data_IF_266536417177
#
_entry.id   IF_266536417177
#
_cell.length_a   1.000
_cell.length_b   1.000
_cell.length_c   1.000
_cell.angle_alpha   90.00
_cell.angle_beta   90.00
_cell.angle_gamma   90.00
#
_symmetry.space_group_name_H-M   'P 1'
#
loop_
_entity.id
_entity.type
_entity.pdbx_description
1 polymer ?
#
# COMPACT_ATOMS: atom_id res chain seq x y z
N UNK A 1 34.61 -5.00 -42.67
CA UNK A 1 34.06 -3.82 -42.74
C UNK A 1 33.06 -3.88 -44.38
N UNK A 2 31.39 -3.86 -43.85
CA UNK A 2 30.84 -3.93 -45.47
C UNK A 2 29.72 -2.71 -44.96
N UNK A 3 29.81 -1.93 -45.37
CA UNK A 3 28.14 -0.78 -45.33
C UNK A 3 27.71 -1.28 -46.16
N UNK A 4 25.77 -0.43 -45.46
CA UNK A 4 24.85 -0.14 -46.24
C UNK A 4 24.40 -1.02 -47.62
N UNK A 5 22.75 -1.10 -47.65
CA UNK A 5 21.56 0.14 -47.63
C UNK A 5 20.31 -0.63 -46.98
N UNK A 6 19.41 0.94 -46.83
CA UNK A 6 17.99 0.33 -47.05
C UNK A 6 17.45 0.45 -47.88
N UNK A 7 16.84 -0.47 -48.44
CA UNK A 7 15.70 -0.52 -49.40
C UNK A 7 14.22 -0.64 -49.32
N UNK A 8 13.16 -0.06 -49.28
CA UNK A 8 12.13 0.08 -49.27
C UNK A 8 11.43 -0.69 -50.07
N UNK A 9 10.39 -1.59 -49.91
CA UNK A 9 9.26 -2.47 -50.59
C UNK A 9 8.29 -1.73 -49.45
N UNK A 10 7.02 -1.73 -50.53
CA UNK A 10 5.48 -0.95 -50.30
C UNK A 10 4.89 -2.26 -50.17
N UNK A 11 4.29 -3.14 -49.69
CA UNK A 11 2.76 -4.20 -50.05
C UNK A 11 1.74 -3.60 -49.73
N UNK A 12 1.26 -3.18 -50.58
CA UNK A 12 0.05 -2.41 -50.49
C UNK A 12 -0.93 -3.89 -50.82
N UNK A 13 -1.31 -4.68 -49.54
CA UNK A 13 -2.26 -5.71 -49.86
C UNK A 13 -3.83 -5.32 -48.84
N UNK A 14 -4.64 -4.41 -49.43
CA UNK A 14 -5.76 -4.46 -48.85
C UNK A 14 -6.45 -5.61 -48.57
N UNK A 15 -7.13 -5.48 -47.49
CA UNK A 15 -8.56 -6.56 -47.21
C UNK A 15 -8.04 -7.25 -46.30
N UNK A 16 -8.65 -6.62 -44.65
CA UNK A 16 -9.27 -6.95 -43.63
C UNK A 16 -9.02 -6.49 -42.53
N UNK A 17 -10.29 -5.72 -42.54
CA UNK A 17 -10.26 -4.88 -41.22
C UNK A 17 -10.35 -5.57 -39.96
N UNK A 18 -9.26 -6.37 -39.64
CA UNK A 18 -9.24 -6.65 -38.07
C UNK A 18 -8.72 -5.13 -37.62
N UNK A 19 -9.75 -4.56 -36.67
CA UNK A 19 -9.17 -3.61 -35.67
C UNK A 19 -8.46 -4.76 -34.32
N UNK A 20 -7.13 -4.82 -34.72
CA UNK A 20 -6.24 -5.19 -33.16
C UNK A 20 -6.29 -3.92 -32.68
N UNK A 21 -7.56 -3.76 -31.99
CA UNK A 21 -6.97 -2.65 -30.47
C UNK A 21 -5.86 -3.26 -29.89
N UNK A 22 -4.86 -1.91 -30.25
CA UNK A 22 -3.54 -2.09 -29.51
C UNK A 22 -4.73 -1.81 -28.10
N UNK A 23 -4.74 -2.17 -27.15
CA UNK A 23 -4.77 -2.32 -25.84
C UNK A 23 -3.06 -1.68 -25.38
N UNK A 24 -2.90 -0.55 -25.42
CA UNK A 24 -1.82 0.26 -24.51
C UNK A 24 -2.15 -0.31 -23.16
N UNK A 25 -1.31 -1.32 -22.29
CA UNK A 25 -1.33 -1.14 -20.81
C UNK A 25 -1.12 0.27 -20.89
N UNK A 26 -2.92 0.43 -20.42
CA UNK A 26 -3.28 1.37 -19.00
C UNK A 26 -2.32 0.69 -18.09
N UNK A 27 -1.55 1.59 -17.61
CA UNK A 27 -1.06 1.68 -16.72
C UNK A 27 -2.12 1.85 -15.48
N UNK A 28 -2.40 1.19 -15.13
CA UNK A 28 -3.46 1.12 -13.75
C UNK A 28 -2.68 1.86 -12.79
N UNK A 29 -3.87 3.47 -12.95
CA UNK A 29 -3.09 4.40 -12.04
C UNK A 29 -3.73 3.72 -10.43
N UNK A 30 -3.08 3.50 -9.24
CA UNK A 30 -3.23 3.43 -8.51
C UNK A 30 -4.81 4.32 -7.91
N UNK A 31 -5.92 3.80 -7.73
CA UNK A 31 -6.98 4.16 -6.81
C UNK A 31 -7.17 3.70 -5.93
N UNK A 32 -7.74 5.03 -5.14
CA UNK A 32 -7.37 4.93 -3.42
C UNK A 32 -9.26 5.19 -3.42
N UNK A 33 -9.40 3.69 -2.83
CA UNK A 33 -10.69 3.46 -2.76
C UNK A 33 -11.18 2.53 -1.25
N UNK A 34 -12.29 2.85 -1.00
CA UNK A 34 -12.67 2.94 0.23
C UNK A 34 -12.81 1.34 0.99
N UNK A 35 -12.18 1.17 2.18
CA UNK A 35 -12.74 0.17 2.61
C UNK A 35 -13.30 -0.58 3.86
N UNK A 36 -13.59 -1.61 4.49
CA UNK A 36 -14.06 -1.72 5.92
C UNK A 36 -12.77 -1.08 6.68
N UNK A 37 -13.45 -0.32 7.83
CA UNK A 37 -12.74 -0.03 8.86
C UNK A 37 -12.38 -1.43 9.53
N UNK A 38 -10.99 -0.56 10.42
CA UNK A 38 -10.00 -1.30 11.46
C UNK A 38 -11.05 -1.97 12.40
N UNK A 39 -10.21 -2.98 12.62
CA UNK A 39 -11.54 -3.81 13.74
C UNK A 39 -10.98 -2.66 14.94
N UNK A 40 -12.24 -2.95 15.88
CA UNK A 40 -12.34 -1.96 17.02
C UNK A 40 -11.06 -2.30 18.10
N UNK A 41 -11.39 -3.90 18.14
CA UNK A 41 -10.09 -4.27 19.44
C UNK A 41 -8.50 -4.02 18.75
N UNK A 42 -8.70 -3.66 17.48
CA UNK A 42 -6.86 -3.47 16.91
C UNK A 42 -6.57 -1.93 17.22
N UNK A 43 -8.26 -1.50 16.48
CA UNK A 43 -8.31 0.23 16.84
C UNK A 43 -7.99 0.71 18.23
N UNK A 44 -8.46 -0.03 19.00
CA UNK A 44 -8.10 0.48 20.90
C UNK A 44 -6.62 0.28 20.63
N UNK A 45 -6.36 -0.99 20.61
CA UNK A 45 -4.23 -1.27 20.51
C UNK A 45 -3.92 0.12 20.14
N UNK A 46 -3.98 0.37 18.95
CA UNK A 46 -2.63 0.80 18.23
C UNK A 46 -3.23 2.43 19.22
N UNK A 47 -4.31 2.76 19.68
CA UNK A 47 -4.90 4.08 20.03
C UNK A 47 -4.40 4.26 21.18
N UNK A 48 -3.91 3.42 21.92
CA UNK A 48 -3.17 2.75 23.28
C UNK A 48 -1.43 3.00 23.21
N UNK A 49 -1.07 2.57 21.96
CA UNK A 49 0.17 2.73 21.75
C UNK A 49 0.49 4.19 21.46
N UNK A 50 -0.50 4.88 20.43
CA UNK A 50 -0.40 6.74 20.57
C UNK A 50 -0.38 7.53 21.58
N UNK A 51 -1.22 6.79 22.36
CA UNK A 51 -1.51 7.80 23.35
C UNK A 51 -0.32 7.94 24.58
N UNK A 52 0.33 6.04 24.64
CA UNK A 52 1.20 6.13 25.75
C UNK A 52 2.08 6.16 25.50
N UNK A 53 2.93 5.62 24.28
CA UNK A 53 4.33 6.24 23.45
C UNK A 53 4.63 7.42 23.00
N UNK A 54 3.71 8.01 22.17
CA UNK A 54 3.79 9.04 21.14
C UNK A 54 3.22 10.19 21.98
N UNK A 55 2.13 10.39 22.38
CA UNK A 55 1.18 11.50 22.96
C UNK A 55 2.25 12.35 24.29
N UNK A 56 2.79 11.63 25.33
CA UNK A 56 2.95 12.00 26.13
C UNK A 56 4.54 12.87 26.53
N UNK A 57 5.12 12.34 25.22
CA UNK A 57 7.22 12.97 25.90
C UNK A 57 7.60 13.19 24.45
N UNK A 58 8.01 14.17 24.17
CA UNK A 58 8.91 14.50 23.00
C UNK A 58 9.82 12.93 23.22
N UNK A 59 10.23 12.53 21.56
CA UNK A 59 11.24 11.30 21.71
C UNK A 59 12.78 11.94 21.81
N UNK A 60 13.32 11.35 22.25
CA UNK A 60 14.96 11.50 22.72
C UNK A 60 15.48 11.21 20.96
N UNK A 61 16.87 11.81 20.84
CA UNK A 61 17.74 11.63 19.61
C UNK A 61 17.72 10.47 19.53
N UNK A 62 18.13 9.54 20.69
CA UNK A 62 18.34 7.69 20.54
C UNK A 62 16.87 6.97 20.10
N UNK A 63 15.66 7.48 20.59
CA UNK A 63 14.49 6.63 20.25
C UNK A 63 14.68 6.67 18.49
N UNK A 64 14.41 8.08 18.45
CA UNK A 64 14.59 8.83 16.79
C UNK A 64 14.99 7.68 15.71
N UNK A 65 16.58 7.72 16.24
CA UNK A 65 17.61 6.82 15.51
C UNK A 65 17.11 5.33 15.33
N UNK A 66 16.48 5.05 16.69
CA UNK A 66 15.94 3.11 16.86
C UNK A 66 14.37 3.19 16.00
N UNK A 67 13.53 4.75 15.74
CA UNK A 67 12.31 4.30 15.22
C UNK A 67 12.24 5.12 13.53
N UNK A 68 13.26 6.00 13.50
CA UNK A 68 13.36 5.66 12.23
C UNK A 68 13.61 5.31 10.60
N UNK A 69 12.67 5.06 10.06
CA UNK A 69 12.16 3.91 8.76
C UNK A 69 13.42 4.18 7.96
N UNK A 70 14.43 3.25 7.37
CA UNK A 70 15.29 3.45 6.57
C UNK A 70 14.16 3.24 5.28
N UNK A 71 14.11 4.45 4.17
CA UNK A 71 13.78 4.96 3.48
C UNK A 71 13.77 3.53 2.28
N UNK A 72 14.49 2.20 2.17
CA UNK A 72 14.82 1.75 1.63
C UNK A 72 14.30 0.86 1.94
N UNK A 73 13.57 0.42 3.33
CA UNK A 73 13.02 -0.61 3.98
C UNK A 73 11.42 -0.58 3.31
N UNK A 74 11.06 -0.02 2.70
CA UNK A 74 9.69 -0.26 1.93
C UNK A 74 9.37 -0.19 0.56
N UNK A 75 10.81 -1.08 -0.14
CA UNK A 75 11.07 -1.77 -1.03
C UNK A 75 10.21 -2.93 -0.61
N UNK A 76 9.71 -2.78 -1.64
CA UNK A 76 8.43 -4.46 -1.94
C UNK A 76 9.57 -5.74 -2.13
N UNK A 77 9.52 -6.94 -1.20
CA UNK A 77 10.43 -7.65 -1.74
C UNK A 77 10.00 -8.54 -2.53
N UNK A 78 8.55 -8.49 -2.94
CA UNK A 78 7.62 -9.13 -3.38
C UNK A 78 6.15 -8.91 -3.92
N UNK A 79 5.31 -9.28 -4.75
CA UNK A 79 3.82 -8.65 -4.97
C UNK A 79 3.22 -8.75 -4.15
N UNK A 80 2.31 -7.42 -3.75
CA UNK A 80 1.64 -7.38 -2.93
C UNK A 80 -0.14 -6.95 -3.46
N UNK A 81 -1.13 -8.12 -3.23
CA UNK A 81 -2.39 -7.53 -3.60
C UNK A 81 -2.92 -6.42 -3.44
N UNK A 82 -2.95 -6.08 -2.47
CA UNK A 82 -3.17 -4.62 -1.68
C UNK A 82 -2.64 -4.28 -0.79
N UNK A 83 -2.12 -2.78 -0.78
CA UNK A 83 -1.96 -1.84 0.44
C UNK A 83 -2.95 -1.41 1.22
N UNK A 84 -3.25 -1.53 2.64
CA UNK A 84 -4.03 -0.82 2.94
C UNK A 84 -3.85 -0.36 4.15
N UNK A 85 -4.58 1.12 4.04
CA UNK A 85 -3.91 2.63 4.95
C UNK A 85 -5.20 3.05 5.84
N UNK A 86 -5.25 2.60 7.11
CA UNK A 86 -5.86 2.97 8.09
C UNK A 86 -5.17 4.27 8.82
N UNK A 87 -6.50 5.39 8.71
CA UNK A 87 -6.26 6.69 9.90
C UNK A 87 -6.66 5.93 11.43
N UNK A 88 -5.78 6.33 12.23
CA UNK A 88 -5.61 5.80 13.61
C UNK A 88 -6.11 7.00 14.50
N UNK A 89 -5.31 8.32 14.30
CA UNK A 89 -5.55 9.52 14.97
C UNK A 89 -4.61 10.31 14.68
N UNK A 90 -4.99 11.27 15.19
CA UNK A 90 -3.92 13.34 15.31
C UNK A 90 -4.77 13.88 16.35
N UNK A 91 -3.30 15.15 16.39
CA UNK A 91 -3.31 16.03 17.66
C UNK A 91 -2.82 17.36 16.85
N UNK A 92 -2.67 17.40 15.59
CA UNK A 92 -2.49 18.51 14.91
C UNK A 92 -3.34 19.55 14.51
N UNK A 93 -2.22 20.58 14.68
CA UNK A 93 -3.15 22.38 14.83
C UNK A 93 -2.88 22.67 13.12
N UNK A 94 -2.22 22.19 12.52
CA UNK A 94 -2.22 22.40 11.17
C UNK A 94 -3.26 21.31 10.20
N UNK A 95 -3.59 21.85 9.07
CA UNK A 95 -4.36 21.44 8.23
C UNK A 95 -3.43 20.16 7.07
N UNK A 96 -3.56 19.11 7.60
CA UNK A 96 -2.36 17.66 6.90
C UNK A 96 -3.38 16.76 6.13
N UNK A 97 -2.78 16.88 5.07
CA UNK A 97 -2.97 15.80 3.99
C UNK A 97 -2.13 14.74 3.75
N UNK A 98 -2.65 13.53 3.95
CA UNK A 98 -1.69 12.44 3.51
C UNK A 98 -1.58 11.89 2.40
N UNK A 99 -0.89 11.37 1.73
CA UNK A 99 0.05 11.43 0.29
C UNK A 99 0.94 9.67 0.25
N UNK A 100 0.97 9.05 -0.42
CA UNK A 100 1.85 8.28 -1.20
C UNK A 100 2.27 9.10 -2.50
N UNK A 101 3.54 8.01 -2.65
CA UNK A 101 4.34 8.01 -3.90
C UNK A 101 4.90 6.28 -4.26
N UNK A 102 4.73 5.85 -5.33
CA UNK A 102 5.57 4.80 -5.61
C UNK A 102 6.84 4.91 -6.89
N UNK A 103 7.32 6.15 -6.49
CA UNK A 103 8.35 6.93 -7.43
C UNK A 103 9.53 7.66 -6.97
N UNK A 104 9.74 7.22 -5.61
CA UNK A 104 10.64 8.55 -5.26
C UNK A 104 10.51 9.80 -4.84
N UNK A 105 8.78 9.90 -4.26
CA UNK A 105 8.27 11.08 -4.09
C UNK A 105 8.16 12.24 -5.66
N UNK A 106 8.58 11.48 -6.39
CA UNK A 106 8.35 12.39 -7.95
C UNK A 106 6.59 12.48 -8.53
N UNK A 107 6.12 11.41 -7.63
CA UNK A 107 4.57 11.49 -8.60
C UNK A 107 3.71 11.76 -6.55
N UNK A 108 3.04 12.49 -6.35
CA UNK A 108 2.30 11.81 -4.87
C UNK A 108 0.57 11.93 -5.24
N UNK A 109 0.23 11.11 -4.86
CA UNK A 109 -1.30 10.36 -4.84
C UNK A 109 -1.50 10.55 -3.43
N UNK A 110 -3.05 11.29 -3.72
CA UNK A 110 -3.78 11.58 -2.16
C UNK A 110 -4.71 10.38 -1.50
N UNK A 111 -4.15 10.10 -0.51
CA UNK A 111 -4.88 9.26 0.44
C UNK A 111 -6.22 9.53 1.21
N UNK A 112 -5.82 10.82 1.73
CA UNK A 112 -7.07 11.98 2.95
C UNK A 112 -6.57 13.28 2.33
N UNK A 113 -7.31 13.67 1.73
CA UNK A 113 -7.85 15.04 1.41
C UNK A 113 -7.24 16.66 2.58
N UNK A 114 -7.91 15.97 3.83
CA UNK A 114 -8.00 16.01 5.22
C UNK A 114 -7.76 15.03 6.40
N UNK A 115 -6.50 15.41 7.17
CA UNK A 115 -6.28 13.90 8.06
C UNK A 115 -6.59 15.03 9.59
N UNK A 116 -7.45 14.62 9.94
CA UNK A 116 -8.52 15.09 10.68
C UNK A 116 -9.82 14.69 10.92
N UNK A 117 -10.40 14.36 12.73
CA UNK A 117 -11.54 14.20 13.02
C UNK A 117 -12.22 14.42 14.40
N UNK A 118 -13.44 14.23 14.38
CA UNK A 118 -14.49 14.73 15.51
C UNK A 118 -14.30 13.87 16.77
N UNK A 119 -12.96 12.71 16.88
CA UNK A 119 -13.02 11.80 18.07
C UNK A 119 -11.51 11.52 17.54
N UNK A 120 -10.45 12.37 17.51
CA UNK A 120 -9.32 12.61 17.56
C UNK A 120 -8.73 13.28 18.99
N UNK A 121 -7.36 12.46 19.14
CA UNK A 121 -7.33 13.30 20.78
C UNK A 121 -6.86 14.74 20.63
N UNK A 122 -7.15 15.27 19.70
CA UNK A 122 -6.87 17.10 19.09
C UNK A 122 -8.42 17.08 18.34
N UNK A 123 -9.88 16.58 18.70
CA UNK A 123 -11.19 17.07 18.15
C UNK A 123 -10.77 18.16 17.00
N UNK A 124 -11.16 17.45 16.27
CA UNK A 124 -12.18 19.38 15.26
C UNK A 124 -13.64 18.84 14.50
N UNK A 125 -14.42 19.12 14.90
CA UNK A 125 -15.55 19.11 14.50
C UNK A 125 -16.09 18.67 12.87
N UNK A 126 -15.37 19.56 11.87
CA UNK A 126 -15.41 19.27 10.93
C UNK A 126 -14.44 18.51 10.00
N UNK A 127 -13.68 17.86 11.29
CA UNK A 127 -12.50 17.02 10.83
C UNK A 127 -13.69 15.45 9.51
N UNK A 128 -13.32 15.03 8.67
CA UNK A 128 -13.89 14.32 7.39
C UNK A 128 -13.25 12.89 8.11
N UNK A 129 -12.76 12.42 8.59
CA UNK A 129 -12.38 11.01 8.92
C UNK A 129 -12.75 10.50 10.38
N UNK A 130 -13.33 9.28 10.24
CA UNK A 130 -13.56 8.14 11.41
C UNK A 130 -12.48 7.63 12.00
N UNK A 131 -12.01 7.78 12.84
CA UNK A 131 -11.14 6.31 13.72
C UNK A 131 -11.36 5.05 13.42
N UNK A 132 -10.04 4.77 12.66
CA UNK A 132 -10.01 3.33 11.79
C UNK A 132 -10.21 3.43 10.81
N UNK A 133 -10.51 4.45 9.71
CA UNK A 133 -11.42 4.33 8.38
C UNK A 133 -10.29 3.76 8.01
N UNK A 134 -10.38 3.57 6.87
CA UNK A 134 -9.23 2.52 6.00
C UNK A 134 -9.52 2.51 4.63
N UNK A 135 -8.38 2.71 3.22
CA UNK A 135 -8.55 2.52 2.36
C UNK A 135 -7.30 1.45 1.74
N UNK A 136 -7.81 1.66 0.52
CA UNK A 136 -7.28 0.46 -0.40
C UNK A 136 -6.36 0.73 -1.58
N UNK A 137 -4.84 0.62 -1.49
CA UNK A 137 -3.74 1.68 -2.72
C UNK A 137 -3.77 0.63 -3.78
N UNK A 138 -4.33 -0.33 -3.81
CA UNK A 138 -3.98 -1.33 -4.75
C UNK A 138 -3.40 -2.12 -4.88
N UNK A 139 -2.82 -2.87 -5.60
CA UNK A 139 -1.89 -4.14 -5.69
C UNK A 139 -0.60 -3.24 -6.77
N UNK A 140 0.80 -3.78 -5.93
CA UNK A 140 1.72 -3.09 -6.15
C UNK A 140 2.42 -4.50 -6.52
N UNK A 141 4.22 -4.66 -7.79
CA UNK A 141 4.57 -5.26 -8.01
C UNK A 141 5.58 -5.50 -7.47
N UNK A 142 6.51 -6.56 -6.98
CA UNK A 142 7.99 -6.67 -6.05
C UNK A 142 9.25 -5.29 -6.72
N UNK A 143 9.51 -5.08 -6.43
CA UNK A 143 10.96 -3.79 -6.46
C UNK A 143 9.89 -1.96 -6.26
N UNK A 144 8.70 -2.30 -5.85
CA UNK A 144 8.16 -1.08 -5.82
C UNK A 144 8.48 -0.25 -4.97
N UNK A 145 9.10 0.68 -4.79
CA UNK A 145 9.34 1.63 -3.54
C UNK A 145 7.85 2.39 -2.87
N UNK A 146 7.69 2.02 -1.60
CA UNK A 146 6.45 2.50 -1.46
C UNK A 146 6.35 3.62 -0.46
N UNK A 147 6.73 5.15 -0.93
CA UNK A 147 6.72 6.01 0.19
C UNK A 147 5.41 6.77 0.81
N UNK A 148 5.47 7.47 2.15
CA UNK A 148 4.94 7.86 2.74
C UNK A 148 4.71 9.83 3.05
N UNK A 149 3.56 10.30 2.68
CA UNK A 149 4.57 12.19 3.12
C UNK A 149 2.88 12.59 3.81
N UNK A 150 3.22 13.67 4.56
CA UNK A 150 2.61 14.48 5.12
C UNK A 150 2.63 15.70 4.28
N UNK A 151 1.99 16.19 4.14
CA UNK A 151 1.47 17.65 3.07
C UNK A 151 1.05 18.35 3.86
N UNK A 152 1.73 19.42 5.47
CA UNK A 152 1.05 20.23 6.08
C UNK A 152 0.99 21.49 5.50
N UNK A 153 -0.42 21.81 6.10
CA UNK A 153 -0.35 23.78 5.66
C UNK A 153 -0.78 24.55 7.44
N UNK A 154 0.20 25.38 7.48
CA UNK A 154 0.29 25.97 8.37
C UNK A 154 -1.02 27.45 8.59
N UNK A 155 -0.71 27.85 9.91
CA UNK A 155 -2.66 28.47 9.69
C UNK A 155 -2.05 29.94 9.07
N UNK A 156 -1.65 30.75 8.48
CA UNK A 156 -0.92 31.16 7.13
C UNK A 156 -0.80 30.96 6.22
N UNK A 157 -1.35 30.02 5.78
CA UNK A 157 -1.07 29.08 4.35
C UNK A 157 0.07 28.73 3.88
N UNK A 158 0.91 28.84 4.28
CA UNK A 158 2.39 28.03 4.16
C UNK A 158 2.20 26.31 3.90
N UNK A 159 2.91 25.60 3.37
CA UNK A 159 2.83 24.45 2.86
C UNK A 159 4.08 23.63 2.74
N UNK A 160 4.68 22.81 3.99
CA UNK A 160 5.37 21.70 3.40
C UNK A 160 4.70 20.00 3.32
N UNK A 161 5.79 20.07 2.66
CA UNK A 161 5.41 18.24 2.70
C UNK A 161 6.78 17.52 2.78
N UNK A 162 6.34 16.60 3.86
CA UNK A 162 7.49 15.95 4.48
C UNK A 162 8.04 14.30 4.16
N UNK A 163 8.34 13.54 3.73
CA UNK A 163 8.74 12.03 3.92
C UNK A 163 9.46 11.62 4.72
N UNK A 164 9.50 10.08 4.73
CA UNK A 164 10.32 9.49 4.76
C UNK A 164 12.31 9.54 4.81
N UNK A 165 12.60 9.88 3.77
CA UNK A 165 13.66 9.85 3.57
C UNK A 165 13.84 11.60 4.26
N UNK A 166 14.83 11.68 5.28
CA UNK A 166 14.94 13.35 5.82
C UNK A 166 15.80 14.08 5.06
N UNK A 167 16.84 13.28 4.30
CA UNK A 167 17.59 14.36 3.25
C UNK A 167 16.71 15.17 2.18
N UNK A 168 15.34 14.64 2.00
CA UNK A 168 14.72 15.30 0.97
C UNK A 168 13.11 15.99 1.82
N UNK A 169 13.50 16.11 2.83
CA UNK A 169 12.71 17.32 3.47
C UNK A 169 13.24 18.21 3.79
N UNK A 170 12.32 19.48 3.82
CA UNK A 170 12.65 20.70 3.28
C UNK A 170 13.65 21.76 4.26
N UNK A 171 13.80 20.72 5.93
CA UNK A 171 14.49 21.31 6.73
C UNK A 171 16.07 20.32 7.60
N UNK A 172 16.02 18.90 6.49
CA UNK A 172 16.54 18.16 6.59
C UNK A 172 16.40 17.16 7.95
N UNK A 173 15.66 17.17 8.68
CA UNK A 173 14.56 16.40 10.01
C UNK A 173 14.03 15.88 9.11
N UNK A 174 13.75 14.64 10.40
CA UNK A 174 12.88 13.43 10.62
C UNK A 174 11.56 13.61 10.91
N UNK A 175 10.66 13.62 10.10
CA UNK A 175 9.14 13.81 10.11
C UNK A 175 8.19 12.68 10.42
N UNK A 176 9.05 11.26 10.27
CA UNK A 176 7.90 10.05 10.32
C UNK A 176 8.69 9.07 11.10
N UNK A 177 7.75 8.52 12.24
CA UNK A 177 8.41 7.36 12.98
C UNK A 177 7.89 6.02 12.38
N UNK A 178 8.01 4.95 12.94
CA UNK A 178 7.82 3.95 12.36
C UNK A 178 7.64 2.76 13.08
N UNK A 179 6.62 2.26 13.72
CA UNK A 179 6.59 1.06 14.52
C UNK A 179 5.60 -0.42 14.21
N UNK A 180 6.92 -1.58 14.08
CA UNK A 180 5.82 -2.19 13.46
C UNK A 180 5.29 -3.09 14.80
N UNK A 181 3.86 -3.72 14.81
CA UNK A 181 3.14 -4.07 15.27
C UNK A 181 2.27 -5.29 14.20
N UNK A 182 2.85 -6.40 14.80
CA UNK A 182 1.87 -7.64 14.44
C UNK A 182 2.31 -7.85 12.87
N UNK A 183 1.46 -7.40 12.17
CA UNK A 183 0.63 -7.17 10.71
C UNK A 183 1.09 -6.11 10.33
N UNK A 184 0.91 -4.89 10.70
CA UNK A 184 0.85 -3.90 10.36
C UNK A 184 2.40 -2.97 10.74
N UNK A 185 2.36 -1.50 9.89
CA UNK A 185 3.51 -0.64 10.15
C UNK A 185 2.91 0.19 10.65
N UNK A 186 3.04 0.88 11.82
CA UNK A 186 2.09 1.63 12.16
C UNK A 186 3.38 2.64 11.97
N UNK A 187 2.62 4.15 11.10
CA UNK A 187 3.52 5.67 10.94
C UNK A 187 3.27 6.60 11.64
N UNK A 188 3.94 7.24 12.77
CA UNK A 188 3.66 8.76 13.35
C UNK A 188 4.40 9.52 12.49
N UNK A 189 3.53 10.53 12.31
CA UNK A 189 4.39 12.27 11.84
C UNK A 189 4.68 13.47 12.73
N UNK A 190 5.57 13.98 12.08
CA UNK A 190 5.45 15.43 12.57
C UNK A 190 5.37 16.54 11.78
N UNK A 191 4.32 17.39 11.86
CA UNK A 191 3.58 18.30 10.73
C UNK A 191 4.63 19.83 10.55
N UNK A 192 5.37 19.98 11.94
CA UNK A 192 5.59 21.63 11.95
C UNK A 192 7.64 21.38 11.37
N UNK A 193 7.61 22.53 10.30
CA UNK A 193 8.90 22.67 9.51
C UNK A 193 9.73 22.89 11.00
N UNK A 194 10.79 22.60 10.83
CA UNK A 194 11.89 22.33 12.62
C UNK A 194 11.56 21.52 13.35
N UNK A 195 10.90 20.62 12.95
CA UNK A 195 10.61 19.28 14.27
C UNK A 195 9.55 19.67 15.32
N UNK A 196 9.08 20.17 15.16
CA UNK A 196 8.06 20.73 16.33
C UNK A 196 8.32 20.23 17.65
N UNK A 197 7.20 19.82 18.26
CA UNK A 197 7.26 18.95 19.26
C UNK A 197 8.02 17.44 19.89
N UNK A 198 8.34 16.96 18.56
CA UNK A 198 9.03 15.98 18.46
C UNK A 198 8.14 14.59 18.84
N UNK A 199 7.20 14.35 19.40
CA UNK A 199 5.83 13.79 19.86
C UNK A 199 5.24 12.80 18.47
N UNK A 200 5.30 13.10 17.41
CA UNK A 200 4.75 12.65 16.48
C UNK A 200 3.12 12.18 15.89
N UNK A 201 2.96 12.90 16.69
CA UNK A 201 1.23 12.20 17.04
C UNK A 201 0.41 12.80 16.26
N UNK A 202 1.15 13.81 15.24
CA UNK A 202 0.36 15.48 14.35
C UNK A 202 -0.43 14.20 12.88
N UNK A 203 0.19 13.29 12.41
CA UNK A 203 -0.92 12.11 11.90
C UNK A 203 -0.28 10.76 12.55
N UNK A 204 -1.31 9.70 12.68
CA UNK A 204 -1.19 8.55 13.51
C UNK A 204 -1.79 8.04 12.18
N UNK A 205 -1.07 6.78 11.24
CA UNK A 205 -1.72 5.90 10.05
C UNK A 205 -0.90 4.36 10.34
N UNK A 206 -2.14 3.33 10.26
CA UNK A 206 -1.33 1.98 9.94
C UNK A 206 -1.69 1.35 8.47
N UNK A 207 -0.26 0.91 8.49
CA UNK A 207 -0.07 0.49 7.02
C UNK A 207 0.07 -1.23 7.12
N UNK A 208 -0.83 -1.75 6.24
CA UNK A 208 -1.16 -3.53 6.00
C UNK A 208 -0.75 -3.88 4.78
N UNK A 209 0.31 -4.77 4.44
CA UNK A 209 0.43 -4.99 3.23
C UNK A 209 -0.30 -6.56 3.22
N UNK A 210 -1.30 -6.71 1.93
CA UNK A 210 -2.08 -7.90 2.02
C UNK A 210 -1.73 -8.85 0.76
N UNK A 211 -1.50 -9.94 1.20
CA UNK A 211 -0.89 -11.01 -0.28
C UNK A 211 -1.95 -12.30 0.29
N UNK A 212 -2.58 -12.38 -0.96
CA UNK A 212 -3.24 -13.51 -1.52
C UNK A 212 -2.22 -14.80 -1.34
N UNK A 213 -1.72 -15.26 -0.26
CA UNK A 213 -1.61 -16.46 -0.19
C UNK A 213 -2.26 -17.77 -1.02
N UNK A 214 -1.23 -17.72 -2.40
CA UNK A 214 -2.43 -18.84 -3.57
C UNK A 214 -2.22 -20.20 -3.16
N UNK A 215 -3.08 -20.67 -2.27
CA UNK A 215 -3.51 -21.98 -1.62
C UNK A 215 -2.85 -23.03 -2.59
N UNK A 216 -1.79 -23.92 -2.00
CA UNK A 216 -0.82 -24.34 -3.15
C UNK A 216 -2.00 -25.68 -3.94
N UNK A 217 -1.85 -25.61 -5.10
CA UNK A 217 -2.44 -26.27 -6.04
C UNK A 217 -2.06 -27.69 -5.61
N UNK A 218 -1.64 -28.20 -5.15
CA UNK A 218 -1.62 -29.28 -4.27
C UNK A 218 -2.75 -29.88 -3.91
N UNK A 219 -4.05 -28.75 -3.65
CA UNK A 219 -5.55 -29.56 -3.13
C UNK A 219 -5.96 -30.11 -4.14
N UNK A 220 -5.75 -29.96 -5.68
CA UNK A 220 -6.56 -30.66 -6.72
C UNK A 220 -5.47 -31.44 -7.43
N UNK A 221 -4.09 -31.83 -6.68
CA UNK A 221 -3.17 -32.83 -7.43
C UNK A 221 -3.11 -34.06 -6.77
N UNK A 222 -4.20 -33.81 -5.50
CA UNK A 222 -4.25 -35.58 -4.86
C UNK A 222 -5.52 -36.36 -5.42
N UNK A 223 -6.48 -35.41 -5.75
CA UNK A 223 -8.19 -35.95 -6.21
C UNK A 223 -7.77 -37.04 -7.71
N UNK A 224 -6.84 -36.80 -8.26
CA UNK A 224 -6.74 -37.50 -9.80
C UNK A 224 -5.60 -38.75 -9.71
N UNK A 225 -5.24 -39.09 -8.56
CA UNK A 225 -4.71 -40.64 -8.72
C UNK A 225 -5.76 -41.64 -8.09
N UNK A 226 -6.59 -42.32 -8.48
CA UNK A 226 -7.28 -43.11 -7.92
C UNK A 226 -8.39 -43.54 -8.18
N UNK A 227 -8.46 -44.86 -8.68
CA UNK A 227 -9.54 -45.55 -9.38
C UNK A 227 -9.72 -45.57 -11.16
N UNK A 228 -8.51 -46.14 -11.74
CA UNK A 228 -8.61 -47.16 -12.83
C UNK A 228 -8.37 -48.44 -12.79
N UNK A 229 -9.61 -49.23 -13.11
CA UNK A 229 -9.77 -50.98 -12.82
C UNK A 229 -10.65 -51.79 -12.22
N UNK A 230 -11.67 -51.52 -12.95
CA UNK A 230 -12.96 -52.95 -12.90
C UNK A 230 -13.99 -52.78 -13.09
N UNK A 231 -14.22 -53.73 -14.36
CA UNK A 231 -13.92 -54.77 -14.64
C UNK A 231 -15.25 -54.65 -15.68
N UNK A 232 -15.26 -55.58 -17.03
CA UNK A 232 -16.03 -55.93 -17.80
C UNK A 232 -15.18 -56.80 -18.87
N UNK A 233 -15.65 -58.52 -17.89
CA UNK A 233 -15.33 -59.49 -18.82
C UNK A 233 -16.82 -59.94 -19.13
N UNK A 234 -16.76 -59.72 -20.54
CA UNK A 234 -18.24 -60.08 -20.85
C UNK A 234 -17.70 -61.79 -21.22
N UNK A 235 -18.78 -62.29 -20.48
CA UNK A 235 -19.19 -63.61 -20.39
C UNK A 235 -20.21 -64.05 -21.83
N UNK A 236 -19.20 -64.46 -22.73
CA UNK A 236 -19.71 -64.90 -23.96
C UNK A 236 -19.03 -66.46 -24.34
N UNK A 237 -19.65 -67.38 -23.73
CA UNK A 237 -19.85 -68.97 -24.51
C UNK A 237 -20.61 -69.70 -24.38
N UNK A 238 -21.15 -69.89 -25.77
CA UNK A 238 -22.45 -70.26 -26.37
C UNK A 238 -22.30 -71.73 -25.82
N UNK A 239 -23.91 -72.65 -25.87
CA UNK A 239 -24.02 -73.97 -26.10
C UNK A 239 -25.46 -74.03 -26.64
N UNK A 240 -24.91 -74.33 -27.53
CA UNK A 240 -26.23 -75.13 -28.82
C UNK A 240 -26.62 -76.39 -28.35
N UNK A 241 -27.56 -76.90 -28.65
CA UNK A 241 -28.26 -77.84 -28.74
C UNK A 241 -28.07 -79.29 -28.67
N UNK A 242 -28.71 -80.02 -27.97
CA UNK A 242 -28.65 -81.56 -28.60
C UNK A 242 -30.79 -81.58 -28.11
#
# INVERSE_FOLDING_TARGET
>A
MITCPIKTELLIAAGSAALATVLSPTVARAEVTPIAPLDSDLLAEFNSIVIEQIEMAPLTDQQLNMLALDPSALTLSQDIDDVQVYFINESADFQNQLLFSTDNGNTLTSIFDSVSSPNSIRPNSDGPLELGQGVSLGSFSSSTVLDFFLKSTDFVGTTFTFGLDSTQNPDGLQHIVAYETQDFLLLGFEDIFGGGDRDYTDAVIAVKLVQDVPEPASLLGLLSVGIVGAGSVVGRLGRTRE
#
